data_IF_621692625013
#
_entry.id   IF_621692625013
#
_cell.length_a   1.000
_cell.length_b   1.000
_cell.length_c   1.000
_cell.angle_alpha   90.00
_cell.angle_beta   90.00
_cell.angle_gamma   90.00
#
_symmetry.space_group_name_H-M   'P 1'
#
loop_
_entity.id
_entity.type
_entity.pdbx_description
1 polymer ?
#
# COMPACT_ATOMS: atom_id res chain seq x y z
N UNK A 1 -30.11 23.77 18.91
CA UNK A 1 -29.96 22.92 18.04
C UNK A 1 -29.02 22.54 17.11
N UNK A 2 -28.26 21.91 17.42
CA UNK A 2 -26.86 22.00 18.39
C UNK A 2 -25.66 21.55 16.77
N UNK A 3 -25.05 22.39 16.29
CA UNK A 3 -23.97 22.43 14.94
C UNK A 3 -23.52 20.94 14.44
N UNK A 4 -24.00 20.53 13.90
CA UNK A 4 -22.95 18.98 13.57
C UNK A 4 -21.94 19.16 12.45
N UNK A 5 -21.35 20.23 12.73
CA UNK A 5 -20.04 20.90 11.64
C UNK A 5 -18.57 20.55 12.52
N UNK A 6 -18.46 19.36 13.25
CA UNK A 6 -17.13 19.64 13.82
C UNK A 6 -16.97 17.78 14.60
N UNK A 7 -16.29 16.93 13.49
CA UNK A 7 -16.54 15.55 13.73
C UNK A 7 -15.77 14.99 12.93
N UNK A 8 -15.02 15.40 12.14
CA UNK A 8 -14.09 15.04 10.75
C UNK A 8 -12.95 16.05 10.51
N UNK A 9 -12.41 17.18 11.35
CA UNK A 9 -11.36 17.40 11.51
C UNK A 9 -9.56 16.35 11.45
N UNK A 10 -8.72 16.55 10.87
CA UNK A 10 -8.18 15.02 11.25
C UNK A 10 -7.63 15.17 12.33
N UNK A 11 -7.88 13.90 13.09
CA UNK A 11 -7.43 13.83 14.63
C UNK A 11 -5.98 13.81 14.20
N UNK A 12 -5.11 14.78 15.11
CA UNK A 12 -3.76 14.24 14.89
C UNK A 12 -3.88 13.16 15.38
N UNK A 13 -2.95 12.21 14.12
CA UNK A 13 -3.08 10.91 14.29
C UNK A 13 -1.29 10.86 15.31
N UNK A 14 -1.09 10.84 16.77
CA UNK A 14 0.02 10.48 17.19
C UNK A 14 0.56 9.49 16.62
N UNK A 15 1.61 9.37 15.65
CA UNK A 15 2.39 8.22 15.52
C UNK A 15 3.70 8.24 15.75
N UNK A 16 3.57 6.80 16.46
CA UNK A 16 4.83 6.84 18.01
C UNK A 16 6.18 7.09 17.01
N UNK A 17 6.31 6.30 15.28
CA UNK A 17 7.29 7.00 14.62
C UNK A 17 7.36 7.69 14.17
N UNK A 18 6.59 8.92 14.15
CA UNK A 18 6.94 10.06 13.26
C UNK A 18 8.53 10.81 14.14
N UNK A 19 8.60 10.87 14.91
CA UNK A 19 9.59 11.84 15.74
C UNK A 19 11.57 10.60 14.94
N UNK A 20 11.57 9.77 14.49
CA UNK A 20 12.41 8.49 13.91
C UNK A 20 12.07 8.86 12.43
N UNK A 21 10.48 8.65 11.72
CA UNK A 21 10.78 8.53 10.55
C UNK A 21 9.37 9.98 10.13
N UNK A 22 9.26 10.90 9.67
CA UNK A 22 8.31 11.87 10.06
C UNK A 22 7.64 10.91 8.35
N UNK A 23 6.47 11.90 8.14
CA UNK A 23 5.80 11.71 6.64
C UNK A 23 6.74 11.46 5.71
N UNK A 24 7.22 12.55 5.20
CA UNK A 24 7.95 12.27 4.15
C UNK A 24 8.90 11.07 4.34
N UNK A 25 9.66 10.93 5.22
CA UNK A 25 10.36 9.68 5.12
C UNK A 25 9.61 7.91 4.93
N UNK A 26 8.53 8.18 5.85
CA UNK A 26 7.60 7.56 5.86
C UNK A 26 6.71 6.83 4.29
N UNK A 27 6.45 7.85 3.69
CA UNK A 27 5.86 7.92 2.15
C UNK A 27 7.20 7.38 1.31
N UNK A 28 8.61 8.01 1.33
CA UNK A 28 9.98 7.46 0.45
C UNK A 28 9.52 6.01 0.50
N UNK A 29 9.53 5.66 2.09
CA UNK A 29 10.03 3.71 2.30
C UNK A 29 8.67 3.42 1.06
N UNK A 30 7.39 3.75 1.42
CA UNK A 30 6.74 3.09 0.58
C UNK A 30 6.79 3.43 -0.97
N UNK A 31 7.38 4.61 -1.50
CA UNK A 31 7.83 4.19 -2.89
C UNK A 31 8.82 3.51 -3.28
N UNK A 32 10.16 3.52 -1.77
CA UNK A 32 11.03 2.83 -2.59
C UNK A 32 10.58 0.99 -2.39
N UNK A 33 9.46 0.80 -1.39
CA UNK A 33 8.96 -0.62 -1.58
C UNK A 33 8.98 -0.76 -3.04
N UNK A 34 7.94 -0.28 -3.64
CA UNK A 34 7.38 -0.31 -4.66
C UNK A 34 8.00 -0.55 -5.76
N UNK A 35 9.22 0.19 -5.97
CA UNK A 35 10.29 0.21 -6.81
C UNK A 35 10.80 -1.11 -6.81
N UNK A 36 11.73 -1.03 -5.69
CA UNK A 36 12.43 -2.16 -5.38
C UNK A 36 11.56 -4.04 -5.80
N UNK A 37 10.34 -3.71 -5.84
CA UNK A 37 9.80 -4.72 -5.98
C UNK A 37 9.18 -4.79 -7.31
N UNK A 38 9.18 -3.47 -8.12
CA UNK A 38 8.68 -3.78 -9.29
C UNK A 38 9.81 -4.00 -9.64
N UNK A 39 11.21 -3.41 -9.47
CA UNK A 39 12.14 -4.27 -10.25
C UNK A 39 13.08 -5.60 -10.16
N UNK A 40 12.82 -6.16 -9.08
CA UNK A 40 12.70 -7.68 -8.27
C UNK A 40 11.92 -8.44 -9.11
N UNK A 41 10.47 -8.15 -9.60
CA UNK A 41 9.64 -9.00 -10.44
C UNK A 41 9.70 -9.01 -11.40
N UNK A 42 10.23 -8.10 -12.41
CA UNK A 42 10.41 -7.74 -13.70
C UNK A 42 11.84 -8.88 -13.73
N UNK A 43 12.82 -8.89 -12.77
CA UNK A 43 14.24 -9.40 -13.21
C UNK A 43 13.39 -10.55 -12.58
N UNK A 44 12.41 -11.52 -12.05
CA UNK A 44 12.38 -12.63 -12.14
C UNK A 44 11.22 -12.99 -12.82
N UNK A 45 10.91 -12.44 -13.71
CA UNK A 45 10.15 -12.89 -14.93
C UNK A 45 10.92 -12.83 -16.14
N UNK A 46 12.10 -12.17 -16.00
CA UNK A 46 12.96 -11.82 -17.40
C UNK A 46 14.00 -13.46 -17.13
N UNK A 47 14.18 -13.80 -16.19
CA UNK A 47 15.63 -14.09 -15.65
C UNK A 47 15.62 -15.78 -16.04
N UNK A 48 15.98 -16.69 -17.36
CA UNK A 48 15.75 -17.80 -17.27
C UNK A 48 17.03 -18.40 -16.28
N UNK A 49 17.99 -18.18 -15.13
CA UNK A 49 18.39 -18.58 -14.54
C UNK A 49 18.95 -18.24 -13.62
N UNK A 50 19.19 -16.76 -13.09
CA UNK A 50 19.24 -15.69 -12.22
C UNK A 50 18.83 -15.13 -11.10
N UNK A 51 18.79 -15.73 -9.64
CA UNK A 51 17.70 -16.01 -8.88
C UNK A 51 17.59 -14.37 -8.56
N UNK A 52 19.18 -14.01 -8.26
CA UNK A 52 19.51 -12.81 -7.37
C UNK A 52 19.05 -11.36 -8.04
N UNK A 53 18.64 -10.61 -7.46
CA UNK A 53 18.32 -8.88 -7.93
C UNK A 53 19.50 -8.50 -7.91
N UNK A 54 19.69 -7.31 -8.81
CA UNK A 54 20.78 -6.69 -9.25
C UNK A 54 21.37 -5.83 -7.80
N UNK A 55 22.87 -6.21 -7.61
CA UNK A 55 23.38 -5.72 -6.30
C UNK A 55 22.84 -4.01 -6.56
N UNK A 56 23.42 -3.80 -7.56
CA UNK A 56 22.61 -2.20 -8.00
C UNK A 56 21.31 -1.60 -6.53
N UNK A 57 20.01 -2.81 -7.09
CA UNK A 57 19.07 -2.32 -6.47
C UNK A 57 19.14 -2.76 -4.87
N UNK A 58 19.59 -3.60 -4.57
CA UNK A 58 20.37 -3.69 -3.01
C UNK A 58 21.34 -2.47 -2.45
N UNK A 59 21.88 -1.92 -3.01
CA UNK A 59 22.72 -1.20 -2.55
C UNK A 59 21.73 0.41 -2.75
N UNK A 60 21.01 0.31 -3.75
CA UNK A 60 20.10 1.55 -3.72
C UNK A 60 19.97 1.62 -2.08
N UNK A 61 18.87 0.20 -1.86
CA UNK A 61 18.09 0.41 -0.56
C UNK A 61 18.77 0.57 0.59
N UNK A 62 20.14 0.11 0.86
CA UNK A 62 20.73 -0.03 1.64
C UNK A 62 21.29 1.55 2.31
N UNK A 63 21.81 2.05 0.92
CA UNK A 63 22.47 4.00 1.30
C UNK A 63 20.62 4.48 1.65
N UNK A 64 19.59 4.40 1.18
CA UNK A 64 18.64 4.71 1.80
C UNK A 64 18.47 4.97 3.76
N UNK A 65 18.58 3.90 3.55
CA UNK A 65 18.72 2.72 5.07
C UNK A 65 19.48 3.76 5.51
N UNK A 66 21.18 3.60 5.02
CA UNK A 66 21.69 4.70 5.99
C UNK A 66 21.98 5.99 6.25
N UNK A 67 21.42 6.16 4.61
CA UNK A 67 21.17 7.70 5.32
C UNK A 67 20.15 8.52 6.56
N UNK A 68 19.76 7.67 6.87
CA UNK A 68 19.54 7.94 8.11
C UNK A 68 20.59 8.73 9.73
N UNK A 69 19.88 9.53 10.14
CA UNK A 69 20.88 9.95 11.04
C UNK A 69 20.55 9.19 12.51
N UNK A 70 21.90 8.15 12.65
CA UNK A 70 21.83 7.68 13.91
C UNK A 70 21.01 6.27 14.10
N UNK A 71 21.42 5.25 14.41
CA UNK A 71 20.67 3.40 14.79
C UNK A 71 19.31 3.65 14.52
N UNK A 72 18.79 4.17 15.76
CA UNK A 72 17.15 3.89 15.67
C UNK A 72 16.57 4.80 14.57
N UNK A 73 17.10 5.51 14.10
CA UNK A 73 16.50 5.77 12.59
C UNK A 73 16.86 5.10 11.47
N UNK A 74 17.86 4.38 11.27
CA UNK A 74 18.35 3.24 10.51
C UNK A 74 16.90 1.71 10.82
N UNK A 75 17.14 1.62 11.93
CA UNK A 75 16.58 0.69 12.42
C UNK A 75 14.86 0.89 11.41
N UNK A 76 14.40 1.70 12.10
CA UNK A 76 13.02 2.04 11.50
C UNK A 76 12.72 2.45 9.78
N UNK A 77 14.22 2.46 9.25
CA UNK A 77 14.02 2.86 7.81
C UNK A 77 13.53 1.46 7.19
N UNK A 78 14.82 0.33 7.87
CA UNK A 78 14.72 -0.79 7.58
C UNK A 78 13.48 -1.51 7.67
N UNK A 79 12.96 -1.39 8.93
CA UNK A 79 11.67 -2.21 9.06
C UNK A 79 10.34 -1.72 8.12
N UNK A 80 9.95 -0.33 7.80
CA UNK A 80 9.48 0.41 6.68
C UNK A 80 9.79 -0.24 5.35
N UNK A 81 10.98 -0.20 4.92
CA UNK A 81 11.95 -1.07 3.83
C UNK A 81 10.99 -2.36 3.60
N UNK A 82 11.29 -3.45 4.59
CA UNK A 82 10.71 -4.49 4.80
C UNK A 82 9.52 -4.96 4.81
N UNK A 83 8.86 -4.53 5.37
CA UNK A 83 7.58 -4.11 5.72
C UNK A 83 6.82 -4.19 4.39
N UNK A 84 7.13 -2.96 3.68
CA UNK A 84 6.90 -3.07 2.11
C UNK A 84 6.98 -4.07 1.47
N UNK A 85 8.54 -4.31 1.09
CA UNK A 85 8.77 -5.44 0.40
C UNK A 85 8.06 -7.01 0.80
N UNK A 86 7.54 -6.99 1.33
CA UNK A 86 6.92 -7.89 2.38
C UNK A 86 5.42 -8.28 1.87
N UNK A 87 4.88 -6.59 2.03
CA UNK A 87 3.43 -6.67 1.77
C UNK A 87 2.88 -6.34 0.55
N UNK A 88 4.16 -6.12 -0.74
CA UNK A 88 4.23 -5.82 -2.36
C UNK A 88 3.98 -7.85 -2.49
N UNK A 89 5.27 -8.57 -1.89
CA UNK A 89 5.31 -9.96 -2.51
C UNK A 89 3.92 -10.95 -1.89
N UNK A 90 3.29 -10.66 -0.89
CA UNK A 90 2.35 -11.52 -0.44
C UNK A 90 1.23 -10.63 -1.23
N UNK A 91 0.49 -9.46 -1.52
CA UNK A 91 -0.47 -8.76 -2.55
C UNK A 91 -0.24 -9.86 -3.86
N UNK A 92 0.67 -9.75 -4.67
CA UNK A 92 1.29 -10.60 -5.84
C UNK A 92 1.26 -12.11 -5.74
N UNK A 93 1.87 -12.68 -5.31
CA UNK A 93 1.34 -13.71 -4.93
C UNK A 93 0.07 -14.25 -4.30
N UNK A 94 -0.48 -13.61 -3.92
CA UNK A 94 -2.19 -13.95 -3.66
C UNK A 94 -2.73 -13.90 -4.83
N UNK A 95 -2.97 -12.67 -5.31
CA UNK A 95 -3.45 -12.15 -6.89
C UNK A 95 -3.40 -13.26 -7.89
N UNK A 96 -2.14 -13.90 -8.59
CA UNK A 96 -1.48 -14.50 -9.37
C UNK A 96 -1.07 -15.66 -8.99
N UNK A 97 -1.39 -16.14 -7.82
CA UNK A 97 -1.20 -17.97 -7.36
C UNK A 97 0.51 -18.09 -7.25
N UNK A 98 1.59 -17.01 -6.80
CA UNK A 98 2.58 -17.56 -7.34
C UNK A 98 3.04 -17.62 -5.95
N UNK A 99 3.88 -19.06 -5.75
CA UNK A 99 4.32 -19.59 -4.70
C UNK A 99 5.18 -18.82 -3.88
N UNK A 100 6.48 -18.26 -4.92
CA UNK A 100 7.83 -17.63 -3.99
C UNK A 100 8.18 -16.41 -5.53
N UNK A 101 8.44 -15.42 -5.19
CA UNK A 101 9.72 -14.62 -5.90
C UNK A 101 10.62 -14.13 -5.98
N UNK A 102 11.60 -14.98 -6.27
CA UNK A 102 12.65 -15.69 -6.10
C UNK A 102 13.70 -14.40 -5.44
N UNK A 103 13.75 -13.37 -6.78
CA UNK A 103 14.53 -12.02 -7.01
C UNK A 103 14.27 -11.01 -5.44
N UNK A 104 12.67 -11.30 -4.89
CA UNK A 104 12.73 -10.76 -3.86
C UNK A 104 12.78 -11.21 -2.84
N UNK A 105 12.95 -12.59 -2.47
CA UNK A 105 13.19 -13.71 -1.30
C UNK A 105 14.53 -13.37 -1.33
N UNK A 106 15.59 -12.99 -2.35
CA UNK A 106 16.94 -12.91 -2.41
C UNK A 106 17.43 -11.60 -1.75
N UNK A 107 16.65 -10.56 -2.57
CA UNK A 107 16.58 -9.02 -1.85
C UNK A 107 16.43 -8.93 -0.27
N UNK A 108 15.73 -9.46 0.21
CA UNK A 108 14.62 -9.10 1.31
C UNK A 108 16.01 -10.26 2.44
N UNK A 109 16.77 -11.01 2.06
CA UNK A 109 17.37 -12.01 2.46
C UNK A 109 18.67 -11.22 2.67
N UNK A 110 19.22 -10.77 1.68
CA UNK A 110 20.44 -9.98 1.55
C UNK A 110 20.45 -8.56 2.08
N UNK A 111 19.11 -8.01 2.58
CA UNK A 111 19.68 -7.12 2.97
C UNK A 111 18.93 -7.09 4.73
N UNK A 112 18.62 -8.75 5.11
CA UNK A 112 18.54 -8.78 6.55
C UNK A 112 20.11 -9.30 6.99
N UNK A 113 20.93 -10.67 6.01
CA UNK A 113 22.18 -11.23 6.56
C UNK A 113 23.48 -9.62 6.47
N UNK A 114 22.99 -8.55 6.42
CA UNK A 114 23.85 -7.67 6.01
C UNK A 114 24.04 -6.75 7.86
N UNK A 115 22.88 -7.16 8.46
CA UNK A 115 23.00 -6.67 9.39
C UNK A 115 23.82 -7.18 10.91
N UNK A 116 24.63 -6.47 11.58
CA UNK A 116 25.26 -7.27 13.11
C UNK A 116 24.13 -8.08 13.92
N UNK A 117 24.68 -8.06 14.90
CA UNK A 117 23.63 -8.65 15.71
C UNK A 117 22.81 -7.76 16.65
N UNK A 118 23.34 -6.43 16.79
CA UNK A 118 22.95 -5.14 17.76
C UNK A 118 21.86 -4.82 16.55
N UNK A 119 22.38 -4.72 15.46
CA UNK A 119 21.59 -3.89 14.29
C UNK A 119 20.37 -4.71 14.09
N UNK A 120 20.20 -6.05 14.14
CA UNK A 120 19.28 -6.77 13.92
C UNK A 120 18.78 -6.90 14.80
N UNK A 121 19.10 -7.14 16.48
CA UNK A 121 17.95 -6.25 17.58
C UNK A 121 17.03 -5.21 17.32
N UNK A 122 17.67 -4.32 17.05
CA UNK A 122 16.73 -2.84 16.74
C UNK A 122 16.05 -2.76 15.63
N UNK A 123 16.58 -3.33 14.94
CA UNK A 123 15.58 -3.84 13.50
C UNK A 123 14.71 -4.74 14.32
N UNK A 124 14.36 -5.52 14.46
CA UNK A 124 13.00 -6.12 14.86
C UNK A 124 12.45 -5.48 16.07
N UNK A 125 12.95 -4.85 16.69
CA UNK A 125 12.38 -4.04 17.98
C UNK A 125 11.51 -2.98 17.43
N UNK A 126 11.93 -2.26 16.34
CA UNK A 126 11.12 -1.64 15.06
C UNK A 126 10.41 -2.08 14.50
N UNK A 127 10.74 -3.34 14.48
CA UNK A 127 9.49 -4.08 12.79
C UNK A 127 8.74 -4.13 13.74
N UNK A 128 8.42 -4.89 14.93
CA UNK A 128 7.12 -5.27 15.75
C UNK A 128 6.66 -4.10 16.50
N UNK A 129 7.28 -2.92 16.30
CA UNK A 129 6.35 -1.53 16.50
C UNK A 129 5.50 -1.46 15.73
N UNK A 130 5.76 -1.51 14.44
CA UNK A 130 4.70 -1.47 13.07
C UNK A 130 3.58 -1.38 13.65
N UNK A 131 3.72 -3.08 13.91
CA UNK A 131 2.13 -3.43 14.20
C UNK A 131 1.53 -3.11 15.81
N UNK A 132 2.10 -2.51 16.27
CA UNK A 132 1.69 -2.18 18.01
C UNK A 132 0.40 -1.47 18.02
N UNK A 133 0.18 -0.38 17.31
CA UNK A 133 -0.92 0.52 17.28
C UNK A 133 -1.12 1.25 15.67
N UNK A 134 -2.35 1.29 15.67
CA UNK A 134 -3.00 1.34 13.95
C UNK A 134 -2.12 2.45 13.37
N UNK A 135 -2.05 3.74 14.44
CA UNK A 135 -1.74 5.00 13.75
C UNK A 135 -0.08 5.22 13.50
N UNK A 136 0.56 3.67 14.12
CA UNK A 136 2.22 3.79 14.08
C UNK A 136 2.27 3.77 12.32
N UNK A 137 3.46 4.45 12.11
CA UNK A 137 4.14 4.94 10.68
C UNK A 137 2.47 4.83 9.84
N UNK A 138 1.57 5.90 9.90
CA UNK A 138 0.59 5.58 9.34
C UNK A 138 0.53 6.38 8.11
N UNK A 139 1.40 7.01 7.46
CA UNK A 139 1.54 7.99 6.37
C UNK A 139 2.10 6.59 5.49
N UNK A 140 3.36 5.70 6.16
CA UNK A 140 3.71 4.47 4.61
C UNK A 140 2.55 3.96 4.76
N UNK A 141 1.60 3.61 5.99
CA UNK A 141 0.41 2.49 5.43
C UNK A 141 -0.39 3.03 4.82
N UNK A 142 -0.99 4.44 4.77
CA UNK A 142 -1.56 4.50 3.50
C UNK A 142 -1.16 4.73 2.46
N UNK A 143 0.01 5.31 2.09
CA UNK A 143 0.82 4.89 1.35
C UNK A 143 0.88 3.85 0.24
N UNK A 144 1.54 3.03 0.69
CA UNK A 144 1.40 1.36 0.63
C UNK A 144 0.32 0.62 0.05
N UNK A 145 -0.53 0.84 1.30
CA UNK A 145 -1.90 -0.10 0.85
C UNK A 145 -2.41 0.66 -0.50
N UNK A 146 -2.42 1.78 -0.56
CA UNK A 146 -2.73 2.80 -1.84
C UNK A 146 -2.21 2.12 -3.44
N UNK A 147 -1.04 2.19 -3.23
CA UNK A 147 -0.09 1.51 -4.18
C UNK A 147 -0.14 0.64 -4.78
N UNK A 148 -0.36 -0.92 -3.29
CA UNK A 148 -0.42 -2.39 -3.71
C UNK A 148 -2.10 -2.08 -4.62
N UNK A 149 -2.79 -1.74 -3.75
CA UNK A 149 -4.17 -2.13 -4.96
C UNK A 149 -4.29 -0.97 -5.96
N UNK A 150 -3.73 0.24 -5.84
CA UNK A 150 -3.79 0.51 -7.49
C UNK A 150 -3.13 -0.50 -8.73
N UNK A 151 -2.09 -0.89 -8.03
CA UNK A 151 -1.06 -1.96 -8.90
C UNK A 151 -2.08 -2.80 -8.99
N UNK A 152 -2.81 -3.75 -8.19
CA UNK A 152 -3.25 -4.85 -8.44
C UNK A 152 -4.98 -4.44 -9.05
N UNK A 153 -5.12 -3.16 -9.26
CA UNK A 153 -6.38 -2.88 -10.21
C UNK A 153 -5.73 -2.64 -11.32
N UNK A 154 -4.40 -1.93 -11.98
CA UNK A 154 -4.71 -1.87 -12.76
C UNK A 154 -3.90 -3.11 -13.79
N UNK A 155 -3.43 -4.32 -12.98
CA UNK A 155 -3.37 -5.51 -13.64
C UNK A 155 -4.68 -6.35 -13.85
N UNK A 156 -5.72 -6.03 -12.99
CA UNK A 156 -6.93 -6.48 -13.55
C UNK A 156 -7.44 -5.79 -14.52
N UNK A 157 -7.21 -4.10 -14.30
CA UNK A 157 -7.59 -3.50 -16.15
C UNK A 157 -6.83 -4.34 -17.12
N UNK A 158 -5.53 -4.95 -17.21
CA UNK A 158 -4.87 -5.54 -17.89
C UNK A 158 -4.96 -6.81 -18.67
N UNK A 159 -6.17 -6.96 -17.76
CA UNK A 159 -6.40 -9.07 -18.04
C UNK A 159 -7.25 -8.90 -19.47
N UNK A 160 -7.29 -10.59 -19.84
CA UNK A 160 -7.98 -11.07 -20.92
C UNK A 160 -9.50 -10.97 -20.35
N UNK A 161 -10.17 -11.03 -19.57
CA UNK A 161 -11.86 -11.30 -19.05
C UNK A 161 -11.70 -11.19 -17.58
N UNK A 162 -12.93 -10.88 -17.53
CA UNK A 162 -13.30 -11.02 -15.87
C UNK A 162 -12.91 -12.09 -15.00
N UNK A 163 -13.37 -13.31 -16.18
CA UNK A 163 -12.63 -14.72 -14.93
C UNK A 163 -11.34 -15.04 -15.17
N UNK A 164 -10.73 -14.89 -16.21
CA UNK A 164 -9.18 -14.82 -15.73
C UNK A 164 -8.36 -13.92 -14.51
N UNK A 165 -9.44 -12.70 -14.74
CA UNK A 165 -8.84 -11.66 -13.18
C UNK A 165 -9.77 -11.70 -11.82
N UNK A 166 -10.36 -13.03 -12.04
CA UNK A 166 -11.26 -13.31 -10.79
C UNK A 166 -10.53 -13.12 -9.42
N UNK A 167 -9.32 -13.85 -9.57
CA UNK A 167 -8.20 -13.71 -8.19
C UNK A 167 -7.62 -12.56 -7.81
N UNK A 168 -7.61 -11.50 -8.93
CA UNK A 168 -7.07 -10.61 -8.82
C UNK A 168 -8.31 -9.35 -7.93
N UNK A 169 -9.23 -9.72 -8.41
CA UNK A 169 -10.61 -9.00 -8.03
C UNK A 169 -10.57 -9.26 -6.29
N UNK A 170 -10.90 -10.77 -5.79
CA UNK A 170 -10.54 -11.41 -4.71
C UNK A 170 -9.50 -10.89 -4.21
N UNK A 171 -8.41 -10.87 -4.75
CA UNK A 171 -7.35 -10.63 -3.62
C UNK A 171 -7.39 -9.01 -3.02
N UNK A 172 -7.77 -7.88 -4.18
CA UNK A 172 -8.22 -6.50 -4.02
C UNK A 172 -9.30 -6.21 -2.73
N UNK A 173 -10.42 -7.07 -3.29
CA UNK A 173 -11.79 -7.14 -2.12
C UNK A 173 -10.84 -7.57 -0.71
N UNK A 174 -10.44 -8.60 -0.94
CA UNK A 174 -9.76 -9.51 1.09
C UNK A 174 -9.17 -8.43 1.66
N UNK A 175 -8.12 -7.73 0.97
CA UNK A 175 -7.18 -7.07 1.11
C UNK A 175 -7.80 -5.69 2.06
N UNK A 176 -8.84 -5.16 1.13
CA UNK A 176 -9.39 -4.05 2.00
C UNK A 176 -10.24 -4.49 3.20
N UNK A 177 -10.89 -5.85 3.08
CA UNK A 177 -12.11 -6.55 4.38
C UNK A 177 -10.83 -6.60 5.49
N UNK A 178 -9.56 -7.19 5.30
CA UNK A 178 -8.48 -7.63 6.15
C UNK A 178 -8.33 -6.35 6.57
N UNK A 179 -7.94 -5.30 5.94
CA UNK A 179 -7.19 -4.19 6.71
C UNK A 179 -8.20 -3.25 7.27
N UNK A 180 -9.45 -3.63 7.16
CA UNK A 180 -10.67 -2.88 7.86
C UNK A 180 -10.86 -3.67 9.29
N UNK A 181 -10.72 -4.82 9.29
CA UNK A 181 -10.46 -6.18 10.43
C UNK A 181 -9.58 -6.21 11.35
N UNK A 182 -7.77 -6.07 10.38
CA UNK A 182 -7.24 -5.14 11.31
C UNK A 182 -6.82 -4.21 11.81
N UNK A 183 -7.27 -2.92 11.56
CA UNK A 183 -7.75 -1.99 12.03
C UNK A 183 -9.05 -1.56 12.33
N UNK A 184 -9.47 -1.34 13.42
CA UNK A 184 -11.03 -1.06 13.27
C UNK A 184 -10.80 0.09 13.65
N UNK A 185 -9.68 0.65 14.11
CA UNK A 185 -10.33 2.30 14.42
C UNK A 185 -10.22 3.32 13.01
N UNK A 186 -8.98 2.74 12.51
CA UNK A 186 -8.10 3.53 11.33
C UNK A 186 -8.54 3.01 9.94
N UNK A 187 -8.59 1.65 9.66
CA UNK A 187 -8.71 0.86 8.58
C UNK A 187 -9.56 1.24 7.34
N UNK A 188 -10.52 0.79 7.95
CA UNK A 188 -11.81 1.81 6.86
C UNK A 188 -11.63 3.29 6.37
N UNK A 189 -10.79 4.03 6.96
CA UNK A 189 -10.21 5.22 6.33
C UNK A 189 -9.32 5.18 5.35
N UNK A 190 -8.40 4.11 5.63
CA UNK A 190 -7.59 4.10 4.53
C UNK A 190 -8.34 3.11 3.48
N UNK A 191 -9.00 2.19 3.37
CA UNK A 191 -10.03 1.55 2.45
C UNK A 191 -10.48 2.58 1.80
N UNK A 192 -11.32 3.57 2.69
CA UNK A 192 -12.09 4.76 1.56
C UNK A 192 -11.09 5.33 0.73
N UNK A 193 -10.02 5.61 1.34
CA UNK A 193 -8.85 6.69 0.17
C UNK A 193 -8.59 5.41 -0.84
N UNK A 194 -8.19 4.39 -0.47
CA UNK A 194 -7.77 3.47 -1.60
C UNK A 194 -9.05 3.39 -2.40
N UNK A 195 -10.07 3.62 -2.45
CA UNK A 195 -11.52 3.55 -3.36
C UNK A 195 -11.69 4.61 -3.98
N UNK A 196 -11.20 5.89 -3.24
CA UNK A 196 -11.26 6.92 -4.15
C UNK A 196 -10.26 7.10 -5.26
N UNK A 197 -9.20 6.42 -4.57
CA UNK A 197 -8.07 6.61 -6.12
C UNK A 197 -8.08 6.02 -7.02
N UNK A 198 -8.92 4.62 -7.08
CA UNK A 198 -9.68 3.74 -7.65
C UNK A 198 -10.68 4.79 -8.83
N UNK A 199 -11.78 5.51 -8.17
CA UNK A 199 -12.74 6.11 -8.89
C UNK A 199 -12.12 7.30 -8.97
N UNK A 200 -11.28 7.81 -9.05
CA UNK A 200 -10.20 8.91 -9.48
C UNK A 200 -9.53 8.70 -10.75
N UNK A 201 -8.92 7.49 -10.44
CA UNK A 201 -8.17 7.04 -11.55
C UNK A 201 -9.01 6.37 -13.04
N UNK A 202 -10.47 5.61 -12.55
CA UNK A 202 -11.57 5.91 -13.47
C UNK A 202 -12.07 7.37 -14.06
N UNK A 203 -11.92 8.26 -13.33
CA UNK A 203 -12.45 9.28 -14.27
C UNK A 203 -11.36 10.27 -15.17
N UNK A 204 -10.20 10.06 -14.88
CA UNK A 204 -9.12 10.40 -14.93
C UNK A 204 -8.92 9.65 -16.58
N UNK A 205 -9.34 8.52 -16.91
CA UNK A 205 -8.69 7.47 -18.00
C UNK A 205 -10.58 7.10 -18.54
N UNK A 206 -10.84 8.43 -19.76
CA UNK A 206 -11.88 8.01 -20.35
C UNK A 206 -12.13 6.97 -21.61
N UNK A 207 -10.74 6.34 -22.00
CA UNK A 207 -10.14 5.77 -22.74
C UNK A 207 -10.32 4.02 -21.68
N UNK A 208 -10.06 4.03 -20.24
CA UNK A 208 -10.50 3.11 -19.57
C UNK A 208 -10.80 1.66 -20.13
N UNK A 209 -9.93 0.57 -20.13
CA UNK A 209 -10.63 -0.63 -20.27
C UNK A 209 -11.74 -1.48 -20.12
N UNK A 210 -13.05 -1.75 -20.75
CA UNK A 210 -13.92 -1.79 -19.75
C UNK A 210 -13.96 -3.35 -19.10
N UNK A 211 -12.72 -3.83 -18.98
CA UNK A 211 -12.88 -4.82 -17.98
C UNK A 211 -12.08 -3.86 -16.44
N UNK A 212 -11.33 -2.57 -17.15
CA UNK A 212 -11.19 -2.01 -15.38
C UNK A 212 -12.56 -1.64 -15.08
N UNK A 213 -13.69 -0.73 -15.95
CA UNK A 213 -14.58 -0.93 -15.30
C UNK A 213 -16.15 -1.56 -14.80
N UNK A 214 -15.77 -3.07 -15.72
CA UNK A 214 -16.37 -4.04 -15.45
C UNK A 214 -16.13 -4.95 -13.67
N UNK A 215 -14.43 -4.91 -13.79
CA UNK A 215 -14.04 -5.27 -12.36
C UNK A 215 -14.06 -4.38 -11.48
N UNK A 216 -14.03 -3.02 -11.75
CA UNK A 216 -14.46 -2.12 -10.61
C UNK A 216 -15.42 -2.35 -9.82
N UNK A 217 -16.62 -2.62 -10.71
CA UNK A 217 -18.10 -2.65 -10.79
C UNK A 217 -18.50 -4.06 -9.85
N UNK A 218 -17.70 -4.75 -9.85
CA UNK A 218 -17.57 -6.49 -9.48
C UNK A 218 -16.94 -6.14 -7.78
N UNK A 219 -15.64 -5.63 -8.05
CA UNK A 219 -15.50 -5.35 -6.89
C UNK A 219 -15.88 -4.66 -5.47
N UNK A 220 -16.89 -3.42 -5.94
CA UNK A 220 -17.77 -2.72 -5.15
C UNK A 220 -19.13 -3.44 -4.81
N UNK A 221 -19.34 -4.00 -6.01
CA UNK A 221 -20.73 -5.08 -5.62
C UNK A 221 -20.46 -5.81 -4.52
N UNK A 222 -19.33 -6.81 -4.74
CA UNK A 222 -18.93 -7.78 -3.51
C UNK A 222 -18.20 -6.84 -2.21
N UNK A 223 -17.94 -6.01 -1.98
CA UNK A 223 -17.74 -4.86 -0.67
C UNK A 223 -19.22 -4.67 -0.44
N UNK A 224 -19.79 -4.22 -0.87
CA UNK A 224 -21.34 -3.89 -0.51
C UNK A 224 -21.93 -5.33 0.77
N UNK A 225 -21.24 -6.14 -0.21
CA UNK A 225 -22.04 -7.27 0.38
C UNK A 225 -21.25 -7.94 1.41
N UNK A 226 -20.30 -7.98 1.74
CA UNK A 226 -19.34 -8.36 2.40
C UNK A 226 -19.18 -7.48 3.84
N UNK A 227 -18.74 -6.38 3.59
CA UNK A 227 -19.11 -4.85 4.79
C UNK A 227 -20.20 -5.07 5.54
N UNK A 228 -20.45 -4.70 6.62
CA UNK A 228 -21.71 -4.10 7.53
C UNK A 228 -22.42 -2.74 6.92
N UNK A 229 -23.64 -2.84 6.68
CA UNK A 229 -23.57 -1.54 5.34
C UNK A 229 -24.06 -0.41 6.30
N UNK A 230 -24.04 -0.25 7.12
CA UNK A 230 -23.46 1.02 8.13
C UNK A 230 -21.77 1.57 8.25
N UNK A 231 -20.54 0.39 7.83
CA UNK A 231 -19.72 0.52 7.70
C UNK A 231 -19.16 0.85 6.06
N UNK A 232 -19.80 0.07 5.32
CA UNK A 232 -19.54 0.49 3.63
C UNK A 232 -20.11 1.62 3.49
N UNK A 233 -21.24 2.22 4.14
CA UNK A 233 -21.84 3.58 3.80
C UNK A 233 -21.00 5.01 4.16
N UNK A 234 -20.81 4.60 5.31
CA UNK A 234 -19.19 5.33 6.15
C UNK A 234 -17.96 5.54 5.27
N UNK A 235 -17.49 4.31 4.63
CA UNK A 235 -16.43 4.29 3.87
C UNK A 235 -16.49 5.10 2.73
N UNK A 236 -17.70 4.70 1.76
CA UNK A 236 -18.16 4.87 0.72
C UNK A 236 -18.69 6.41 0.78
N UNK A 237 -19.34 7.05 2.00
CA UNK A 237 -19.37 8.88 2.02
C UNK A 237 -18.47 9.24 2.14
N UNK A 238 -17.06 8.58 2.54
CA UNK A 238 -15.62 9.64 2.83
C UNK A 238 -15.15 9.20 1.62
N UNK A 239 -15.09 7.75 0.33
CA UNK A 239 -14.30 8.19 -0.88
C UNK A 239 -14.82 9.09 -1.24
N UNK A 240 -16.25 9.11 -1.73
CA UNK A 240 -16.77 10.19 -2.30
C UNK A 240 -16.54 11.80 -1.62
N UNK A 241 -16.61 12.39 -0.83
CA UNK A 241 -15.90 13.41 -0.74
C UNK A 241 -14.67 14.04 -1.18
N UNK A 242 -13.52 12.64 -0.78
CA UNK A 242 -12.32 12.86 -1.69
C UNK A 242 -12.25 12.86 -2.99
N UNK A 243 -13.45 12.42 -3.88
CA UNK A 243 -13.48 12.34 -5.32
C UNK A 243 -14.13 13.77 -5.80
N UNK A 244 -14.91 13.73 -5.27
CA UNK A 244 -15.76 15.77 -5.18
C UNK A 244 -14.97 16.90 -4.94
N UNK A 245 -13.84 16.56 -3.83
CA UNK A 245 -12.58 17.80 -3.71
C UNK A 245 -11.95 17.54 -4.72
N UNK A 246 -11.53 16.26 -5.02
CA UNK A 246 -10.55 16.46 -6.20
C UNK A 246 -10.93 16.73 -8.18
N UNK A 247 -12.80 16.82 -8.02
CA UNK A 247 -13.09 17.36 -9.39
C UNK A 247 -13.36 18.58 -9.16
N UNK A 248 -13.63 19.28 -7.87
CA UNK A 248 -13.30 20.87 -7.70
C UNK A 248 -11.84 21.52 -7.72
N UNK A 249 -10.96 20.39 -7.44
CA UNK A 249 -9.47 21.21 -8.12
C UNK A 249 -9.31 21.33 -8.95
N UNK A 250 -9.38 20.54 -9.93
CA UNK A 250 -9.59 20.25 -11.39
C UNK A 250 -10.06 21.24 -12.25
N UNK A 251 -11.32 21.89 -11.95
CA UNK A 251 -12.00 23.07 -12.44
C UNK A 251 -11.40 24.54 -12.40
N UNK A 252 -11.19 25.12 -13.57
CA UNK A 252 -10.43 26.12 -13.51
C UNK A 252 -11.23 27.63 -12.89
N UNK A 253 -10.83 28.41 -12.44
CA UNK A 253 -11.36 29.20 -11.66
C UNK A 253 -12.34 30.01 -12.29
N UNK A 254 -13.60 30.10 -11.72
CA UNK A 254 -14.65 30.50 -12.49
C UNK A 254 -14.05 32.65 -12.74
N UNK A 255 -13.82 32.74 -14.21
CA UNK A 255 -13.11 34.08 -14.99
C UNK A 255 -14.14 35.23 -14.49
#
# INVERSE_FOLDING_TARGET
MTDARTADAPADLDDPLAALAPPGVQAQAADLARDAFTQAFRHAAAAESAPVPPDALRTQCLDWVRAGPGDDVRAVRMALLLAGLDQWGLAFSQAFGIQAIPSLTALIGALRTGLDPEEDARFQHRFEQLDAAEATAIDFKIALRRQIHLALWHAMGAGASLEAVEPVIRTLGGQLLALEAGMPELGWRLAADTLAHIQIRLLEDPGAPELAQSGTRCLFASLRQAWPKKRHDRIMALAGQAVLAWQRSRRPPAG
#
